data_IF_306220623605
#
_entry.id   IF_306220623605
#
_cell.length_a   1.000
_cell.length_b   1.000
_cell.length_c   1.000
_cell.angle_alpha   90.00
_cell.angle_beta   90.00
_cell.angle_gamma   90.00
#
_symmetry.space_group_name_H-M   'P 1'
#
loop_
_entity.id
_entity.type
_entity.pdbx_description
1 polymer ?
#
# COMPACT_ATOMS: atom_id res chain seq x y z
N UNK A 1 -5.09 -20.64 -38.28
CA UNK A 1 -6.34 -20.03 -37.37
C UNK A 1 -6.04 -20.06 -35.40
N UNK A 2 -5.58 -21.15 -35.52
CA UNK A 2 -5.49 -21.52 -33.98
C UNK A 2 -4.47 -20.94 -33.01
N UNK A 3 -3.11 -20.03 -34.00
CA UNK A 3 -2.10 -19.35 -33.56
C UNK A 3 -2.43 -17.87 -33.46
N UNK A 4 -3.28 -17.19 -33.55
CA UNK A 4 -3.57 -15.91 -33.44
C UNK A 4 -5.09 -16.09 -31.99
N UNK A 5 -5.25 -17.59 -31.42
CA UNK A 5 -6.11 -17.03 -30.27
C UNK A 5 -4.83 -17.22 -28.80
N UNK A 6 -3.75 -17.88 -28.85
CA UNK A 6 -3.06 -18.32 -27.94
C UNK A 6 -1.73 -16.86 -27.35
N UNK A 7 -1.71 -15.91 -28.50
CA UNK A 7 -1.17 -14.45 -28.12
C UNK A 7 -1.99 -13.79 -27.42
N UNK A 8 -3.10 -13.77 -27.41
CA UNK A 8 -4.53 -12.90 -26.81
C UNK A 8 -4.24 -13.43 -25.06
N UNK A 9 -3.24 -14.61 -24.88
CA UNK A 9 -3.50 -14.80 -22.94
C UNK A 9 -3.44 -13.73 -22.64
N UNK A 10 -4.64 -12.80 -21.86
CA UNK A 10 -4.65 -11.53 -21.63
C UNK A 10 -3.47 -11.03 -20.54
N UNK A 11 -2.98 -10.05 -21.36
CA UNK A 11 -1.72 -9.63 -20.47
C UNK A 11 -2.32 -8.92 -19.26
N UNK A 12 -3.67 -8.58 -19.02
CA UNK A 12 -4.49 -8.38 -17.47
C UNK A 12 -4.23 -9.52 -16.66
N UNK A 13 -4.07 -10.86 -17.27
CA UNK A 13 -4.48 -12.11 -16.16
C UNK A 13 -2.81 -12.62 -15.72
N UNK A 14 -2.28 -11.91 -16.73
CA UNK A 14 -0.52 -12.30 -16.36
C UNK A 14 0.15 -10.92 -15.49
N UNK A 15 -0.81 -9.98 -15.21
CA UNK A 15 -0.82 -8.39 -14.24
C UNK A 15 -1.15 -9.06 -13.35
N UNK A 16 -2.60 -9.95 -12.92
CA UNK A 16 -3.61 -10.33 -11.91
C UNK A 16 -2.06 -11.62 -10.82
N UNK A 17 -1.52 -12.55 -11.79
CA UNK A 17 -0.45 -13.01 -10.61
C UNK A 17 0.63 -11.79 -10.51
N UNK A 18 0.91 -10.95 -10.64
CA UNK A 18 1.89 -10.05 -10.35
C UNK A 18 1.73 -9.83 -8.95
N UNK A 19 0.43 -9.59 -8.85
CA UNK A 19 -0.04 -9.09 -7.48
C UNK A 19 0.70 -10.13 -6.34
N UNK A 20 0.89 -11.36 -6.73
CA UNK A 20 1.16 -12.04 -5.60
C UNK A 20 2.64 -11.79 -5.49
N UNK A 21 3.33 -10.81 -5.88
CA UNK A 21 4.86 -10.63 -6.02
C UNK A 21 5.49 -12.20 -6.35
N UNK A 22 6.76 -12.33 -5.71
CA UNK A 22 7.48 -13.67 -5.95
C UNK A 22 6.90 -14.69 -6.60
N UNK A 23 5.88 -15.29 -5.80
CA UNK A 23 4.82 -16.02 -6.28
C UNK A 23 4.46 -16.40 -7.67
N UNK A 24 3.69 -15.17 -7.91
CA UNK A 24 2.78 -14.72 -9.05
C UNK A 24 4.14 -15.13 -10.22
N UNK A 25 5.36 -14.34 -9.73
CA UNK A 25 6.54 -14.19 -10.79
C UNK A 25 6.98 -15.48 -11.42
N UNK A 26 6.99 -16.21 -10.05
CA UNK A 26 7.09 -18.00 -10.78
C UNK A 26 6.44 -18.32 -11.51
N UNK A 27 5.15 -17.94 -11.47
CA UNK A 27 4.03 -18.77 -11.96
C UNK A 27 4.21 -18.35 -13.52
N UNK A 28 4.16 -17.39 -13.66
CA UNK A 28 4.75 -16.54 -15.04
C UNK A 28 5.74 -16.82 -15.96
N UNK A 29 6.78 -17.06 -14.77
CA UNK A 29 8.06 -17.90 -15.52
C UNK A 29 8.17 -19.70 -15.88
N UNK A 30 7.12 -20.35 -15.24
CA UNK A 30 7.31 -21.34 -15.17
C UNK A 30 5.81 -21.60 -16.89
N UNK A 31 4.59 -20.65 -17.17
CA UNK A 31 3.97 -20.90 -17.61
C UNK A 31 4.84 -20.50 -19.05
N UNK A 32 5.28 -19.28 -19.07
CA UNK A 32 6.17 -18.95 -20.50
C UNK A 32 7.56 -20.18 -20.67
N UNK A 33 8.19 -20.62 -19.81
CA UNK A 33 9.06 -21.69 -19.83
C UNK A 33 8.25 -23.00 -20.31
N UNK A 34 7.28 -23.62 -19.96
CA UNK A 34 6.17 -24.95 -20.83
C UNK A 34 6.35 -24.09 -22.04
N UNK A 35 5.87 -22.99 -22.51
CA UNK A 35 5.35 -22.27 -23.57
C UNK A 35 6.75 -22.55 -24.62
N UNK A 36 8.12 -22.34 -24.14
CA UNK A 36 9.57 -22.10 -24.93
C UNK A 36 9.39 -23.79 -25.09
N UNK A 37 9.23 -24.70 -24.21
CA UNK A 37 9.73 -25.66 -24.54
C UNK A 37 8.44 -26.70 -25.30
N UNK A 38 7.18 -26.42 -25.43
CA UNK A 38 6.09 -26.86 -26.25
C UNK A 38 6.85 -26.08 -27.66
N UNK A 39 7.21 -25.02 -27.67
CA UNK A 39 7.73 -24.77 -29.46
C UNK A 39 9.00 -25.16 -29.41
N UNK A 40 9.76 -25.26 -28.80
CA UNK A 40 11.64 -25.41 -29.33
C UNK A 40 11.23 -27.61 -29.43
N UNK A 41 10.25 -28.21 -28.69
CA UNK A 41 9.82 -29.43 -29.13
C UNK A 41 8.94 -29.77 -30.15
N UNK A 42 8.53 -28.70 -30.81
CA UNK A 42 7.82 -29.17 -31.86
C UNK A 42 8.31 -28.38 -33.36
N UNK A 43 10.03 -28.04 -33.00
CA UNK A 43 10.62 -27.61 -33.98
C UNK A 43 10.91 -29.01 -34.93
N UNK A 44 11.28 -28.89 -36.24
CA UNK A 44 11.81 -30.17 -36.92
C UNK A 44 13.46 -30.51 -36.89
N UNK A 45 14.34 -29.94 -35.87
CA UNK A 45 15.69 -30.35 -35.23
C UNK A 45 14.98 -29.23 -33.85
N UNK A 46 14.60 -29.84 -32.75
CA UNK A 46 15.17 -29.21 -31.43
C UNK A 46 16.88 -29.74 -30.92
N UNK A 47 16.99 -27.74 -30.23
CA UNK A 47 18.48 -28.30 -29.87
C UNK A 47 18.11 -28.82 -28.58
N UNK A 48 18.83 -29.56 -28.25
CA UNK A 48 18.95 -30.14 -27.12
C UNK A 48 19.72 -29.35 -26.08
N UNK A 49 20.22 -28.68 -26.04
CA UNK A 49 21.03 -27.65 -24.85
C UNK A 49 20.14 -26.67 -24.79
N UNK A 50 18.96 -26.14 -25.63
CA UNK A 50 17.94 -25.62 -25.31
C UNK A 50 16.88 -25.94 -24.72
N UNK A 51 16.50 -27.42 -25.09
CA UNK A 51 15.44 -28.46 -23.89
C UNK A 51 15.99 -28.64 -22.68
N UNK A 52 17.36 -28.42 -22.50
CA UNK A 52 18.08 -29.27 -21.47
C UNK A 52 17.79 -27.49 -20.44
N UNK A 53 18.30 -26.50 -20.44
CA UNK A 53 18.17 -25.08 -20.33
C UNK A 53 16.30 -24.64 -19.83
N UNK A 54 15.65 -25.20 -20.75
CA UNK A 54 14.26 -24.52 -20.50
C UNK A 54 13.79 -25.72 -19.54
N UNK A 55 14.03 -27.24 -19.34
CA UNK A 55 13.75 -27.91 -18.45
C UNK A 55 14.68 -27.69 -16.79
N UNK A 56 15.89 -27.24 -16.95
CA UNK A 56 16.38 -26.51 -15.53
C UNK A 56 15.91 -25.63 -14.59
N UNK A 57 15.19 -24.59 -15.92
CA UNK A 57 14.90 -23.19 -15.58
C UNK A 57 13.41 -23.60 -15.35
N UNK A 58 12.23 -24.56 -15.51
CA UNK A 58 10.82 -24.80 -15.17
C UNK A 58 11.22 -25.75 -13.70
N UNK A 59 12.14 -25.91 -13.31
CA UNK A 59 12.87 -26.58 -12.31
C UNK A 59 13.01 -26.08 -11.17
N UNK A 60 13.84 -24.58 -11.57
CA UNK A 60 14.53 -23.71 -10.68
C UNK A 60 12.75 -22.89 -10.38
N UNK A 61 12.49 -22.28 -11.25
CA UNK A 61 11.21 -22.11 -11.03
C UNK A 61 9.98 -22.54 -10.28
N UNK A 62 9.87 -23.42 -10.41
CA UNK A 62 8.94 -24.28 -9.55
C UNK A 62 9.52 -24.71 -7.77
N UNK A 63 10.55 -24.55 -7.98
CA UNK A 63 11.15 -24.80 -6.34
C UNK A 63 10.98 -23.42 -5.88
N UNK A 64 11.32 -22.21 -6.60
CA UNK A 64 11.26 -20.69 -6.24
C UNK A 64 9.73 -20.40 -6.07
N UNK A 65 8.63 -20.87 -6.50
CA UNK A 65 7.32 -20.74 -6.63
C UNK A 65 6.87 -22.04 -5.13
N UNK A 66 7.46 -22.89 -5.05
CA UNK A 66 7.20 -23.32 -3.56
C UNK A 66 7.56 -22.72 -2.26
N UNK A 67 8.74 -22.29 -2.72
CA UNK A 67 9.39 -21.91 -1.56
C UNK A 67 9.12 -20.80 -0.92
N UNK A 68 8.74 -19.79 -2.15
CA UNK A 68 7.81 -18.33 -2.19
C UNK A 68 6.37 -18.38 -1.31
N UNK A 69 5.86 -19.98 -2.19
CA UNK A 69 4.29 -19.80 -1.09
C UNK A 69 4.24 -20.23 0.03
N UNK A 70 5.09 -21.28 0.50
CA UNK A 70 5.33 -21.82 1.70
C UNK A 70 5.27 -20.40 2.88
N UNK A 71 6.56 -19.47 2.37
CA UNK A 71 7.12 -18.78 3.04
C UNK A 71 6.40 -17.67 3.10
N UNK A 72 5.09 -17.46 2.12
CA UNK A 72 3.85 -16.54 2.00
C UNK A 72 2.63 -16.88 2.83
N UNK A 73 2.58 -18.62 3.12
CA UNK A 73 1.77 -19.28 4.15
C UNK A 73 2.22 -18.91 6.30
N UNK A 74 3.42 -19.73 6.16
CA UNK A 74 4.17 -19.32 7.65
C UNK A 74 4.84 -17.84 7.56
N UNK A 75 4.66 -16.63 6.90
CA UNK A 75 4.92 -15.35 7.15
C UNK A 75 3.86 -14.77 6.54
N UNK A 76 2.63 -14.29 7.05
CA UNK A 76 2.07 -13.32 6.26
C UNK A 76 1.66 -12.35 6.47
N UNK A 77 2.80 -11.94 5.79
CA UNK A 77 3.24 -10.06 5.48
C UNK A 77 2.79 -9.32 4.53
N UNK A 78 1.46 -8.60 4.77
CA UNK A 78 0.54 -7.83 3.93
C UNK A 78 1.92 -7.85 2.16
N UNK A 79 1.41 -7.87 1.14
CA UNK A 79 2.07 -7.75 -0.17
C UNK A 79 2.53 -5.67 0.14
N UNK A 80 3.48 -5.68 0.40
CA UNK A 80 4.19 -4.68 0.56
C UNK A 80 3.54 -3.39 -0.89
N UNK A 81 2.81 -2.48 -0.85
CA UNK A 81 2.22 -1.44 -1.93
C UNK A 81 3.74 -1.57 -3.09
N UNK A 82 3.63 -1.35 -4.51
CA UNK A 82 4.50 -1.20 -5.48
C UNK A 82 5.61 0.20 -4.75
N UNK A 83 6.53 -0.40 -4.92
CA UNK A 83 7.85 0.46 -4.64
C UNK A 83 7.64 1.73 -5.93
N UNK A 84 7.44 2.47 -5.89
CA UNK A 84 7.85 3.85 -6.62
C UNK A 84 9.17 4.28 -6.77
N UNK A 85 9.86 4.06 -7.89
CA UNK A 85 11.13 4.61 -8.39
C UNK A 85 11.77 5.31 -7.46
N UNK A 86 12.86 6.21 -6.68
CA UNK A 86 13.49 6.92 -6.61
C UNK A 86 14.90 6.43 -6.21
N UNK A 87 16.01 7.30 -5.95
CA UNK A 87 16.95 7.00 -6.66
C UNK A 87 18.24 6.64 -5.86
N UNK A 88 18.86 5.80 -6.32
CA UNK A 88 20.05 4.99 -5.58
C UNK A 88 21.28 6.10 -4.84
N UNK A 89 21.56 5.72 -3.70
CA UNK A 89 22.41 6.25 -2.69
C UNK A 89 22.78 5.15 -2.08
N UNK A 90 23.82 4.89 -2.02
CA UNK A 90 25.07 3.74 -1.46
C UNK A 90 24.79 3.27 -0.39
N UNK A 91 25.32 2.04 0.50
CA UNK A 91 25.78 1.60 0.96
C UNK A 91 25.93 1.64 2.71
N UNK A 92 25.15 1.23 3.96
CA UNK A 92 25.77 0.91 4.78
C UNK A 92 25.43 0.19 5.51
N UNK A 93 25.64 -0.95 5.91
CA UNK A 93 25.48 -2.40 6.44
C UNK A 93 25.51 -2.32 8.11
N UNK A 94 24.75 -1.27 8.76
CA UNK A 94 24.60 -1.78 10.04
C UNK A 94 23.54 -0.48 10.58
N UNK A 95 22.39 -0.93 10.84
CA UNK A 95 21.40 -1.42 12.25
C UNK A 95 20.60 -2.05 12.37
N UNK A 96 20.87 -3.01 13.61
CA UNK A 96 19.73 -4.05 13.79
C UNK A 96 18.24 -3.01 13.94
N UNK A 97 17.79 -4.26 13.50
CA UNK A 97 15.95 -3.75 12.95
C UNK A 97 15.42 -3.17 14.52
N UNK A 98 15.61 -1.89 14.85
CA UNK A 98 14.30 -0.96 15.34
C UNK A 98 13.79 -0.93 14.16
N UNK A 99 12.44 -1.18 14.05
CA UNK A 99 11.27 -0.53 13.07
C UNK A 99 11.35 0.84 13.35
N UNK A 100 11.89 1.40 12.29
CA UNK A 100 11.50 3.05 12.58
C UNK A 100 9.73 3.21 12.55
N UNK A 101 9.91 3.61 13.92
CA UNK A 101 8.56 4.21 14.35
C UNK A 101 7.75 5.43 13.23
N UNK A 102 6.91 4.87 12.71
CA UNK A 102 6.03 5.73 11.79
C UNK A 102 5.50 6.51 12.72
N UNK A 103 5.85 8.01 12.29
CA UNK A 103 5.20 8.96 12.75
C UNK A 103 4.61 9.29 11.63
N UNK A 104 3.31 9.68 12.19
CA UNK A 104 1.97 9.69 11.16
C UNK A 104 1.96 11.30 11.88
N UNK A 105 2.22 12.16 10.32
CA UNK A 105 1.52 13.70 10.40
C UNK A 105 0.06 13.56 10.25
N UNK A 106 -0.71 14.56 11.71
CA UNK A 106 -1.85 15.22 11.82
C UNK A 106 -1.92 16.25 11.64
N UNK A 107 -2.97 16.81 11.02
CA UNK A 107 -2.83 18.28 10.65
C UNK A 107 -4.24 18.52 11.15
N UNK A 108 -4.84 19.32 12.18
CA UNK A 108 -5.58 19.52 12.37
C UNK A 108 -6.35 20.83 12.32
N UNK A 109 -7.17 21.29 11.36
CA UNK A 109 -8.03 22.24 10.66
C UNK A 109 -9.36 22.63 11.86
N UNK A 110 -9.39 24.05 12.56
CA UNK A 110 -10.32 24.16 13.48
C UNK A 110 -11.13 25.31 13.05
N UNK A 111 -12.29 25.49 13.27
CA UNK A 111 -13.11 27.08 12.94
C UNK A 111 -12.97 27.60 14.58
N UNK A 112 -13.25 29.00 14.31
CA UNK A 112 -12.55 30.17 15.14
C UNK A 112 -13.68 29.95 16.47
N UNK A 113 -14.51 29.21 16.60
CA UNK A 113 -15.56 28.89 17.82
C UNK A 113 -15.27 27.51 18.19
N UNK A 114 -14.72 26.99 17.34
CA UNK A 114 -13.97 25.41 18.08
C UNK A 114 -12.60 25.08 18.77
N UNK A 115 -12.48 26.34 18.88
CA UNK A 115 -10.10 26.54 19.41
C UNK A 115 -10.20 25.77 19.98
N UNK A 116 -11.48 26.04 21.21
CA UNK A 116 -11.08 25.40 22.60
C UNK A 116 -10.87 23.72 22.51
N UNK A 117 -11.81 23.25 22.13
CA UNK A 117 -12.00 21.60 21.56
C UNK A 117 -10.67 21.30 20.40
N UNK A 118 -10.08 22.36 19.58
CA UNK A 118 -9.03 21.50 18.71
C UNK A 118 -7.65 21.59 19.65
N UNK A 119 -7.71 22.73 20.51
CA UNK A 119 -6.46 22.50 21.82
C UNK A 119 -6.24 21.50 22.67
N UNK A 120 -7.44 21.03 22.96
CA UNK A 120 -7.51 19.73 24.18
C UNK A 120 -7.37 18.28 23.00
N UNK A 121 -7.80 18.10 21.61
CA UNK A 121 -7.34 17.91 20.35
C UNK A 121 -5.54 17.12 21.02
N UNK A 122 -5.25 18.78 20.43
CA UNK A 122 -3.67 18.71 20.10
C UNK A 122 -3.11 18.08 21.64
N UNK A 123 -3.42 18.57 22.57
CA UNK A 123 -2.33 18.53 24.00
C UNK A 123 -2.71 16.91 24.13
N UNK A 124 -3.66 16.17 23.88
CA UNK A 124 -3.85 14.88 23.65
C UNK A 124 -3.01 13.89 22.73
N UNK A 125 -3.47 13.94 21.36
CA UNK A 125 -2.42 14.14 20.28
C UNK A 125 -0.78 13.77 20.27
N UNK A 126 -0.62 14.96 20.88
CA UNK A 126 1.06 14.99 21.14
C UNK A 126 0.96 13.91 22.01
N UNK A 127 0.55 13.98 23.76
CA UNK A 127 0.74 12.76 24.23
C UNK A 127 1.33 11.43 23.83
N UNK A 128 0.98 11.39 22.71
CA UNK A 128 1.30 10.00 21.87
C UNK A 128 2.69 10.28 20.72
N UNK A 129 3.78 9.80 20.65
CA UNK A 129 4.92 9.87 20.80
C UNK A 129 4.82 9.39 18.33
N UNK A 130 4.09 8.90 18.24
CA UNK A 130 3.77 8.14 17.29
C UNK A 130 3.06 9.26 16.18
N UNK A 131 2.68 10.60 16.66
CA UNK A 131 1.72 11.28 15.85
C UNK A 131 2.61 12.87 15.60
N UNK A 132 2.93 13.54 14.40
CA UNK A 132 3.69 14.79 14.73
C UNK A 132 2.70 15.58 14.37
N UNK A 133 1.68 16.48 15.43
CA UNK A 133 0.26 16.78 15.02
C UNK A 133 0.60 19.01 14.62
N UNK A 134 -0.04 19.16 13.91
CA UNK A 134 -0.12 20.43 13.52
C UNK A 134 -1.57 21.32 13.56
N UNK A 135 -1.67 22.27 14.25
CA UNK A 135 -2.71 23.04 14.25
C UNK A 135 -2.94 24.08 13.42
N UNK A 136 -3.97 24.28 12.56
CA UNK A 136 -4.53 24.95 11.16
C UNK A 136 -5.53 25.98 11.55
N UNK A 137 -5.87 27.29 11.04
CA UNK A 137 -6.79 27.69 11.63
C UNK A 137 -7.93 27.55 9.74
N UNK A 138 -8.68 27.05 9.70
CA UNK A 138 -10.09 26.61 8.73
C UNK A 138 -10.06 28.15 8.55
N UNK A 139 -9.73 28.78 7.42
CA UNK A 139 -10.25 29.96 7.20
C UNK A 139 -11.90 29.86 6.34
N UNK A 140 -12.77 30.95 6.34
CA UNK A 140 -13.68 30.40 5.63
C UNK A 140 -14.10 30.51 3.84
N UNK A 141 -12.74 30.58 3.20
CA UNK A 141 -12.46 30.25 2.04
C UNK A 141 -11.74 28.81 1.82
N UNK A 142 -11.16 28.77 2.75
CA UNK A 142 -10.36 27.26 3.09
C UNK A 142 -11.94 26.40 2.74
N UNK A 143 -12.62 26.32 3.85
CA UNK A 143 -14.27 25.72 4.32
C UNK A 143 -14.66 25.33 3.08
N UNK A 144 -14.99 26.20 1.72
CA UNK A 144 -15.86 26.61 0.78
C UNK A 144 -14.42 25.74 -0.36
N UNK A 145 -13.13 25.94 -0.21
CA UNK A 145 -12.54 25.19 -1.41
C UNK A 145 -12.77 23.90 -1.17
N UNK A 146 -12.31 23.08 0.37
CA UNK A 146 -12.46 21.76 0.57
C UNK A 146 -13.68 20.87 0.75
N UNK A 147 -14.42 21.86 0.47
CA UNK A 147 -15.70 21.66 0.38
C UNK A 147 -16.17 20.91 2.08
N UNK A 148 -16.19 21.52 2.96
CA UNK A 148 -16.04 21.03 4.28
C UNK A 148 -17.34 22.05 5.39
N UNK A 149 -18.71 20.55 5.57
CA UNK A 149 -19.79 20.93 6.18
C UNK A 149 -20.06 20.57 7.40
N UNK A 150 -19.23 19.89 7.63
CA UNK A 150 -19.54 19.01 9.24
C UNK A 150 -17.89 18.83 9.36
N UNK A 151 -17.68 17.89 10.95
CA UNK A 151 -16.46 17.52 11.64
C UNK A 151 -16.30 15.82 10.51
N UNK A 152 -15.19 16.15 10.34
CA UNK A 152 -14.15 14.90 9.59
C UNK A 152 -13.28 14.67 9.51
N UNK A 153 -12.77 13.61 9.46
CA UNK A 153 -11.19 12.71 9.40
C UNK A 153 -11.45 12.31 8.07
N UNK A 154 -10.29 13.28 7.45
CA UNK A 154 -9.83 12.56 5.81
C UNK A 154 -8.64 12.18 5.96
N UNK A 155 -8.82 10.56 5.08
CA UNK A 155 -7.57 9.60 5.61
C UNK A 155 -7.09 9.39 3.79
N UNK A 156 -6.35 8.87 3.59
CA UNK A 156 -6.22 8.05 2.26
C UNK A 156 -6.23 6.16 2.33
N UNK A 157 -6.69 5.18 1.58
CA UNK A 157 -7.01 4.01 1.59
C UNK A 157 -6.23 3.28 2.86
N UNK A 158 -4.82 3.77 1.85
CA UNK A 158 -3.47 2.42 2.92
C UNK A 158 -3.54 2.81 4.87
N UNK A 159 -4.76 4.47 4.38
CA UNK A 159 -4.64 4.74 6.55
C UNK A 159 -5.80 4.77 6.96
N UNK A 160 -6.64 3.94 6.49
CA UNK A 160 -7.80 3.88 7.01
C UNK A 160 -7.80 2.87 8.33
N UNK A 161 -7.12 2.35 8.52
CA UNK A 161 -6.47 1.62 9.82
C UNK A 161 -6.10 2.63 11.39
N UNK A 162 -5.30 3.36 10.73
CA UNK A 162 -4.73 4.72 11.46
C UNK A 162 -5.70 5.80 11.85
N UNK A 163 -7.04 5.67 10.81
CA UNK A 163 -7.65 6.61 10.76
C UNK A 163 -9.22 5.87 11.15
N UNK A 164 -9.30 5.07 11.94
CA UNK A 164 -10.17 4.33 12.64
C UNK A 164 -10.06 3.95 13.50
N UNK A 165 -8.22 3.77 13.68
CA UNK A 165 -7.98 3.87 15.23
C UNK A 165 -7.90 5.74 15.89
N UNK A 166 -7.73 6.25 15.31
CA UNK A 166 -7.76 7.57 15.84
C UNK A 166 -9.11 8.23 16.19
N UNK A 167 -10.39 7.86 15.72
CA UNK A 167 -11.69 7.98 15.62
C UNK A 167 -11.96 7.67 16.55
N UNK A 168 -11.61 6.09 16.77
CA UNK A 168 -11.88 5.62 18.37
C UNK A 168 -11.31 6.19 19.39
N UNK A 169 -10.27 6.36 19.38
CA UNK A 169 -9.23 7.77 20.51
C UNK A 169 -10.36 8.77 20.95
N UNK A 170 -10.36 9.66 19.52
CA UNK A 170 -10.88 11.05 19.65
C UNK A 170 -12.53 10.62 20.42
N UNK A 171 -13.12 10.12 19.61
CA UNK A 171 -14.52 9.63 20.27
C UNK A 171 -14.62 9.24 21.30
N UNK A 172 -13.79 9.26 22.59
CA UNK A 172 -13.57 9.07 23.93
C UNK A 172 -13.65 10.15 24.54
N UNK A 173 -12.77 10.99 23.72
CA UNK A 173 -12.49 12.60 24.38
C UNK A 173 -13.70 13.61 24.07
N UNK A 174 -14.41 12.98 22.90
CA UNK A 174 -15.61 14.29 22.26
C UNK A 174 -16.69 14.51 23.05
N UNK A 175 -17.68 15.50 23.12
CA UNK A 175 -18.52 15.63 23.57
C UNK A 175 -19.79 15.01 22.97
N UNK A 176 -20.56 14.43 23.71
CA UNK A 176 -21.67 13.25 23.34
C UNK A 176 -22.18 13.55 21.85
N UNK A 177 -22.18 15.29 21.57
CA UNK A 177 -22.85 15.85 20.89
C UNK A 177 -22.11 15.85 19.58
N UNK A 178 -20.97 15.20 19.34
CA UNK A 178 -19.64 15.87 18.47
C UNK A 178 -19.31 14.57 17.81
N UNK A 179 -19.64 14.55 16.07
CA UNK A 179 -19.65 12.99 15.37
C UNK A 179 -18.34 13.72 14.46
N UNK A 180 -17.21 12.61 14.49
CA UNK A 180 -16.32 12.64 13.77
C UNK A 180 -16.48 11.90 12.28
N UNK A 181 -16.71 12.24 11.05
CA UNK A 181 -17.43 11.13 10.02
C UNK A 181 -15.90 10.96 9.23
N UNK A 182 -15.44 9.89 9.06
CA UNK A 182 -14.68 9.27 8.34
C UNK A 182 -14.57 9.60 7.12
N UNK A 183 -13.98 10.26 6.20
CA UNK A 183 -14.11 10.67 4.94
C UNK A 183 -12.75 10.21 3.83
N UNK A 184 -13.07 9.16 2.65
CA UNK A 184 -11.32 8.80 2.20
C UNK A 184 -11.38 9.81 0.95
N UNK A 185 -10.08 10.41 0.73
CA UNK A 185 -9.68 11.06 0.16
C UNK A 185 -8.68 10.27 -0.87
N UNK A 186 -8.11 10.73 -2.18
CA UNK A 186 -6.95 10.68 -3.12
C UNK A 186 -5.94 11.39 -2.23
N UNK A 187 -5.50 11.68 -1.78
CA UNK A 187 -3.96 12.54 -1.31
C UNK A 187 -2.88 11.74 -1.84
N UNK A 188 -1.81 12.23 -1.85
CA UNK A 188 -0.23 11.84 -2.63
C UNK A 188 0.88 12.18 -1.37
N UNK A 189 -0.05 12.36 -0.20
CA UNK A 189 1.32 12.83 1.02
C UNK A 189 0.94 11.32 2.15
N UNK A 190 2.03 10.72 1.90
CA UNK A 190 2.40 9.53 2.67
C UNK A 190 2.29 9.87 4.48
N UNK A 191 1.21 8.61 4.89
CA UNK A 191 1.12 8.52 6.26
C UNK A 191 0.68 10.24 6.78
N UNK A 192 -0.27 10.73 5.89
CA UNK A 192 -1.06 11.95 6.60
C UNK A 192 -2.48 11.78 6.72
N UNK A 193 -2.86 12.39 8.15
CA UNK A 193 -4.28 12.51 8.60
C UNK A 193 -4.46 13.78 8.65
N UNK A 194 -5.69 13.92 7.95
CA UNK A 194 -6.25 15.52 8.22
C UNK A 194 -7.48 15.52 9.03
N UNK A 195 -7.57 16.32 10.31
CA UNK A 195 -9.01 16.38 11.11
C UNK A 195 -9.51 17.70 10.70
N UNK A 196 -10.56 17.61 10.82
CA UNK A 196 -11.34 18.84 10.78
C UNK A 196 -12.44 18.95 11.65
N UNK A 197 -12.37 20.00 12.35
CA UNK A 197 -13.29 20.47 13.69
C UNK A 197 -13.99 21.55 13.13
N UNK A 198 -15.19 21.58 12.74
CA UNK A 198 -16.37 22.47 12.66
C UNK A 198 -17.10 22.85 13.54
N UNK A 199 -17.49 23.59 14.12
CA UNK A 199 -18.61 24.64 15.14
C UNK A 199 -20.28 24.37 14.19
#
# INVERSE_FOLDING_TARGET
>A
MIQMMIAQFQVSELAEFLKYGISGLSAIAFILSFYLLSRESSRAKPRAEMLRSIRMFMGLTLVLGLVSGVAAILNPKAPAPEAAKKPVKKASLVSKIVKPRIVWTIELFYEAGAKPLAQQLIDELQAYKDYSVKMTALTVSRKKELKINRSQIRYELVEKEAANQLQKRLDKILPQDFNLNLKQITSTSPNYLSIFVCD
#
